data_IF_516563934572
#
_entry.id   IF_516563934572
#
_cell.length_a   1.000
_cell.length_b   1.000
_cell.length_c   1.000
_cell.angle_alpha   90.00
_cell.angle_beta   90.00
_cell.angle_gamma   90.00
#
_symmetry.space_group_name_H-M   'P 1'
#
loop_
_entity.id
_entity.type
_entity.pdbx_description
1 polymer ?
#
# COMPACT_ATOMS: atom_id res chain seq x y z
N UNK A 1 11.02 -2.48 59.28
CA UNK A 1 11.01 -2.85 58.06
C UNK A 1 10.14 -2.15 57.59
N UNK A 2 11.09 -1.32 56.00
CA UNK A 2 10.20 -0.51 55.48
C UNK A 2 10.08 -1.46 54.13
N UNK A 3 8.95 -1.27 53.75
CA UNK A 3 8.83 -2.34 52.28
C UNK A 3 8.96 -1.41 51.19
N UNK A 4 10.00 -2.04 50.32
CA UNK A 4 10.40 -0.82 49.51
C UNK A 4 9.95 -1.33 48.24
N UNK A 5 8.42 0.34 47.55
CA UNK A 5 7.96 -0.59 46.95
C UNK A 5 8.85 0.66 45.47
N UNK A 6 9.13 -0.84 44.76
CA UNK A 6 9.71 -0.65 43.28
C UNK A 6 8.57 -0.21 42.50
N UNK A 7 8.36 1.53 42.44
CA UNK A 7 7.85 1.84 41.30
C UNK A 7 8.33 1.33 39.75
N UNK A 8 7.65 0.37 39.31
CA UNK A 8 7.38 -0.18 37.78
C UNK A 8 6.33 1.07 36.68
N UNK A 9 7.78 2.47 36.47
CA UNK A 9 6.82 3.15 35.42
C UNK A 9 8.01 3.52 34.57
N UNK A 10 8.57 2.80 33.53
CA UNK A 10 9.74 2.97 32.88
C UNK A 10 9.35 2.01 31.34
N UNK A 11 7.72 2.03 30.72
CA UNK A 11 7.78 1.05 29.73
C UNK A 11 7.11 1.89 28.48
N UNK A 12 6.75 2.73 28.95
CA UNK A 12 5.61 3.05 27.98
C UNK A 12 5.70 4.31 27.22
N UNK A 13 6.88 4.69 27.13
CA UNK A 13 7.09 6.45 25.89
C UNK A 13 8.23 5.88 24.86
N UNK A 14 8.54 4.44 25.01
CA UNK A 14 9.49 4.18 23.60
C UNK A 14 8.62 4.01 22.54
N UNK A 15 7.24 3.86 22.64
CA UNK A 15 6.43 2.58 21.45
C UNK A 15 5.90 4.02 20.73
N UNK A 16 5.76 5.07 20.90
CA UNK A 16 5.03 5.85 20.13
C UNK A 16 5.68 6.27 19.04
N UNK A 17 6.58 6.79 18.47
CA UNK A 17 7.40 7.31 17.05
C UNK A 17 6.80 6.17 16.20
N UNK A 18 7.11 5.22 16.53
CA UNK A 18 6.60 3.83 15.86
C UNK A 18 5.40 3.97 15.18
N UNK A 19 4.33 3.77 16.57
CA UNK A 19 3.02 3.45 16.19
C UNK A 19 2.43 4.81 15.26
N UNK A 20 2.78 5.97 15.65
CA UNK A 20 2.76 7.47 14.95
C UNK A 20 2.92 7.08 13.16
N UNK A 21 4.29 6.61 13.32
CA UNK A 21 4.78 6.46 11.62
C UNK A 21 3.84 5.21 10.74
N UNK A 22 3.24 4.29 11.38
CA UNK A 22 2.43 3.33 11.10
C UNK A 22 1.03 4.06 10.69
N UNK A 23 0.77 4.41 11.67
CA UNK A 23 -0.61 5.11 11.17
C UNK A 23 -0.37 6.52 10.15
N UNK A 24 0.74 7.11 10.35
CA UNK A 24 0.69 8.16 9.17
C UNK A 24 1.02 7.25 7.51
N UNK A 25 1.75 5.90 7.39
CA UNK A 25 2.04 5.27 6.43
C UNK A 25 0.27 4.69 5.85
N UNK A 26 -0.71 4.23 6.87
CA UNK A 26 -1.79 3.65 6.81
C UNK A 26 -2.75 4.97 6.36
N UNK A 27 -2.60 5.82 6.45
CA UNK A 27 -3.78 7.05 6.22
C UNK A 27 -2.76 7.81 4.72
N UNK A 28 -1.86 7.50 4.92
CA UNK A 28 -1.47 8.06 3.51
C UNK A 28 -1.59 7.13 2.34
N UNK A 29 -1.73 5.89 2.57
CA UNK A 29 -1.87 4.52 1.56
C UNK A 29 -3.83 4.73 1.24
N UNK A 30 -4.42 4.74 2.46
CA UNK A 30 -5.81 5.32 2.14
C UNK A 30 -6.33 6.37 1.66
N UNK A 31 -5.72 7.29 1.63
CA UNK A 31 -5.50 8.60 0.83
C UNK A 31 -5.24 8.05 -0.86
N UNK A 32 -4.41 7.56 -1.00
CA UNK A 32 -3.56 7.21 -2.42
C UNK A 32 -4.44 6.71 -3.25
N UNK A 33 -4.68 5.37 -2.57
CA UNK A 33 -5.49 4.42 -2.76
C UNK A 33 -6.88 5.44 -2.98
N UNK A 34 -7.46 5.45 -2.81
CA UNK A 34 -8.86 6.78 -2.73
C UNK A 34 -8.54 7.57 -3.87
N UNK A 35 -7.51 7.94 -4.38
CA UNK A 35 -7.45 9.21 -4.62
C UNK A 35 -7.72 8.72 -6.13
N UNK A 36 -6.74 7.59 -6.54
CA UNK A 36 -6.35 6.33 -7.78
C UNK A 36 -7.44 6.20 -8.40
N UNK A 37 -8.31 5.49 -7.02
CA UNK A 37 -9.51 4.85 -7.45
C UNK A 37 -10.54 6.25 -7.92
N UNK A 38 -10.49 7.14 -7.65
CA UNK A 38 -11.33 8.48 -8.01
C UNK A 38 -10.85 8.93 -9.50
N UNK A 39 -9.36 9.04 -9.89
CA UNK A 39 -9.31 9.57 -10.96
C UNK A 39 -9.62 8.16 -12.21
N UNK A 40 -9.40 7.29 -11.95
CA UNK A 40 -10.08 6.16 -12.42
C UNK A 40 -11.27 5.64 -13.13
N UNK A 41 -12.36 6.43 -11.93
CA UNK A 41 -13.63 6.51 -11.72
C UNK A 41 -14.13 7.25 -13.33
N UNK A 42 -13.27 8.40 -13.40
CA UNK A 42 -13.40 9.48 -13.96
C UNK A 42 -13.25 9.63 -15.22
N UNK A 43 -11.82 9.12 -15.30
CA UNK A 43 -11.06 8.44 -16.48
C UNK A 43 -11.63 7.29 -17.66
N UNK A 44 -12.42 6.31 -16.63
CA UNK A 44 -12.55 5.29 -17.64
C UNK A 44 -14.23 5.12 -17.75
N UNK A 45 -14.76 6.29 -17.17
CA UNK A 45 -16.20 5.96 -17.24
C UNK A 45 -16.68 4.30 -16.53
N UNK A 46 -16.00 4.53 -15.62
CA UNK A 46 -15.59 2.55 -15.01
C UNK A 46 -16.86 2.33 -14.55
N UNK A 47 -17.42 1.21 -15.10
CA UNK A 47 -18.54 0.37 -14.40
C UNK A 47 -17.70 -0.47 -12.81
N UNK A 48 -18.83 -1.19 -12.75
CA UNK A 48 -18.25 -1.63 -11.27
C UNK A 48 -17.20 -2.68 -11.50
N UNK A 49 -17.27 -3.33 -12.82
CA UNK A 49 -16.25 -4.29 -12.99
C UNK A 49 -14.75 -3.68 -12.96
N UNK A 50 -14.52 -2.56 -13.46
CA UNK A 50 -13.28 -1.59 -12.71
C UNK A 50 -12.86 -1.64 -11.14
N UNK A 51 -14.09 -1.00 -10.66
CA UNK A 51 -13.86 -1.37 -9.54
C UNK A 51 -13.62 -2.25 -8.43
N UNK A 52 -13.73 -3.14 -8.94
CA UNK A 52 -13.62 -4.70 -8.13
C UNK A 52 -12.40 -5.31 -8.51
N UNK A 53 -11.82 -4.75 -9.93
CA UNK A 53 -10.54 -5.49 -10.49
C UNK A 53 -9.63 -4.67 -10.04
N UNK A 54 -9.46 -3.46 -9.56
CA UNK A 54 -8.31 -2.07 -9.33
C UNK A 54 -8.74 -2.99 -7.70
N UNK A 55 -9.98 -3.26 -6.82
CA UNK A 55 -9.13 -3.40 -5.37
C UNK A 55 -8.89 -4.83 -5.48
N UNK A 56 -9.55 -5.45 -6.02
CA UNK A 56 -8.88 -6.92 -6.36
C UNK A 56 -7.46 -7.05 -6.25
N UNK A 57 -7.19 -6.57 -7.50
CA UNK A 57 -5.44 -6.57 -7.85
C UNK A 57 -5.05 -6.17 -6.76
N UNK A 58 -5.19 -4.65 -6.25
CA UNK A 58 -4.68 -4.35 -5.08
C UNK A 58 -4.56 -5.03 -3.72
N UNK A 59 -5.62 -5.36 -3.53
CA UNK A 59 -5.81 -6.55 -2.68
C UNK A 59 -4.53 -8.11 -2.79
N UNK A 60 -4.34 -8.60 -4.12
CA UNK A 60 -3.80 -9.91 -4.14
C UNK A 60 -2.20 -9.20 -4.68
N UNK A 61 -1.92 -7.77 -4.71
CA UNK A 61 -0.32 -7.54 -4.92
C UNK A 61 0.17 -7.44 -3.41
N UNK A 62 -1.00 -7.04 -2.47
CA UNK A 62 -0.51 -6.84 -1.14
C UNK A 62 -0.38 -8.18 -0.10
N UNK A 63 -0.98 -9.13 -0.73
CA UNK A 63 -0.90 -10.20 0.01
C UNK A 63 0.22 -10.61 -0.68
N UNK A 64 0.64 -10.50 -2.44
CA UNK A 64 2.18 -11.12 -2.70
C UNK A 64 2.69 -10.85 -2.13
N UNK A 65 3.22 -9.54 -1.78
CA UNK A 65 3.86 -8.11 -1.18
C UNK A 65 4.31 -8.67 0.16
N UNK A 66 3.14 -9.02 1.00
CA UNK A 66 3.63 -9.63 2.42
C UNK A 66 4.23 -10.56 2.18
N UNK A 67 3.57 -11.75 1.58
CA UNK A 67 4.19 -12.87 1.38
C UNK A 67 5.41 -12.91 1.06
N UNK A 68 6.05 -12.38 0.18
CA UNK A 68 7.23 -12.24 -0.37
C UNK A 68 8.17 -11.27 0.60
N UNK A 69 7.91 -10.33 1.54
CA UNK A 69 8.73 -10.17 2.64
C UNK A 69 8.65 -11.16 3.53
N UNK A 70 8.02 -11.94 4.10
CA UNK A 70 8.58 -13.39 4.56
C UNK A 70 9.61 -14.13 4.18
N UNK A 71 9.86 -14.43 3.02
CA UNK A 71 11.00 -15.04 2.19
C UNK A 71 12.39 -14.32 2.04
N UNK A 72 12.09 -12.82 2.76
CA UNK A 72 13.11 -11.79 2.51
C UNK A 72 14.49 -12.32 3.68
N UNK A 73 15.47 -12.25 3.86
CA UNK A 73 16.35 -13.03 4.37
C UNK A 73 16.85 -11.61 5.56
N UNK A 74 16.73 -10.22 4.65
CA UNK A 74 16.93 -9.07 5.24
C UNK A 74 15.62 -8.12 4.43
N UNK A 75 15.08 -7.67 5.28
CA UNK A 75 13.87 -6.86 4.60
C UNK A 75 14.50 -4.88 5.03
N UNK A 76 14.13 -4.37 3.64
CA UNK A 76 14.39 -3.03 3.64
C UNK A 76 14.12 -2.62 4.87
N UNK A 77 14.93 -1.27 4.83
CA UNK A 77 14.73 -0.62 5.99
C UNK A 77 13.11 -0.04 5.98
N UNK A 78 12.34 -0.13 7.63
CA UNK A 78 10.80 0.96 7.11
C UNK A 78 11.15 2.20 6.64
N UNK A 79 12.02 3.54 6.70
CA UNK A 79 12.14 4.12 6.03
C UNK A 79 12.29 4.13 4.82
N UNK A 80 13.11 3.02 4.18
CA UNK A 80 13.26 2.95 2.82
C UNK A 80 12.05 2.42 2.00
N UNK A 81 11.59 1.48 2.64
CA UNK A 81 9.80 1.15 2.37
C UNK A 81 9.21 2.91 2.04
N UNK A 82 8.83 3.49 3.08
CA UNK A 82 8.36 4.70 3.54
C UNK A 82 8.35 5.64 2.13
N UNK A 83 9.74 5.76 1.80
CA UNK A 83 10.16 6.20 1.11
C UNK A 83 10.03 6.39 -0.65
N UNK A 84 9.77 4.88 -0.77
CA UNK A 84 9.61 4.15 -2.08
C UNK A 84 8.17 4.23 -2.35
N UNK A 85 6.98 4.22 -1.40
CA UNK A 85 5.81 4.12 -1.50
C UNK A 85 5.50 5.90 -2.28
N UNK A 86 6.13 6.54 -2.25
CA UNK A 86 6.01 8.34 -3.12
C UNK A 86 6.29 7.97 -4.55
N UNK A 87 7.24 7.38 -4.92
CA UNK A 87 7.90 7.61 -6.11
C UNK A 87 6.64 6.24 -6.96
N UNK A 88 6.16 5.37 -6.21
CA UNK A 88 5.37 4.40 -6.53
C UNK A 88 4.44 4.84 -7.12
N UNK A 89 3.52 5.91 -6.46
CA UNK A 89 2.05 6.69 -5.85
C UNK A 89 1.99 7.28 -7.46
N UNK A 90 3.24 8.11 -7.31
CA UNK A 90 3.42 9.35 -8.46
C UNK A 90 3.64 8.27 -9.83
N UNK A 91 4.39 6.87 -10.17
CA UNK A 91 4.49 6.27 -11.18
C UNK A 91 3.03 5.82 -11.51
N UNK A 92 2.39 5.34 -10.61
CA UNK A 92 0.67 4.91 -11.03
C UNK A 92 0.08 5.96 -11.09
N UNK A 93 0.16 7.07 -10.73
CA UNK A 93 -0.68 8.71 -11.26
C UNK A 93 -0.56 8.82 -12.90
N UNK A 94 1.03 8.60 -13.07
CA UNK A 94 1.23 8.89 -14.49
C UNK A 94 1.16 7.66 -15.72
N UNK A 95 0.81 6.61 -15.15
CA UNK A 95 0.14 5.36 -15.78
C UNK A 95 -1.26 5.58 -16.04
N UNK A 96 -1.81 5.90 -14.55
CA UNK A 96 -3.45 6.65 -15.05
C UNK A 96 -3.58 7.58 -16.27
N UNK A 97 -2.70 8.81 -16.27
CA UNK A 97 -2.69 9.88 -17.22
C UNK A 97 -2.18 9.51 -18.31
N UNK A 98 -1.29 8.54 -18.61
CA UNK A 98 -0.54 7.96 -19.91
C UNK A 98 -1.81 7.14 -20.86
N UNK A 99 -2.63 6.16 -20.06
CA UNK A 99 -3.75 5.62 -20.16
C UNK A 99 -5.16 6.63 -20.84
N UNK A 100 -5.36 7.24 -20.22
CA UNK A 100 -6.38 8.27 -20.17
C UNK A 100 -5.48 9.17 -21.85
N UNK A 101 -4.83 9.56 -21.78
CA UNK A 101 -4.28 10.56 -22.76
C UNK A 101 -4.23 9.27 -24.01
N UNK A 102 -4.27 8.07 -24.15
CA UNK A 102 -4.63 6.91 -25.02
C UNK A 102 -5.54 7.24 -26.07
N UNK A 103 -6.67 8.04 -25.72
CA UNK A 103 -7.95 8.32 -26.35
C UNK A 103 -8.58 7.55 -26.70
N UNK A 104 -8.63 5.79 -26.88
CA UNK A 104 -9.20 5.00 -27.67
C UNK A 104 -10.60 4.20 -26.63
N UNK A 105 -10.47 4.76 -25.35
CA UNK A 105 -10.90 3.91 -24.65
C UNK A 105 -13.05 4.76 -24.05
N UNK A 106 -12.73 6.01 -24.85
CA UNK A 106 -14.57 6.18 -24.18
C UNK A 106 -15.54 5.54 -25.15
N UNK A 107 -16.12 4.92 -24.26
CA UNK A 107 -17.74 3.96 -24.75
C UNK A 107 -17.29 2.32 -25.07
N UNK A 108 -15.68 1.79 -25.50
CA UNK A 108 -15.62 0.83 -25.58
C UNK A 108 -15.53 -0.26 -24.62
N UNK A 109 -16.67 -1.23 -24.89
CA UNK A 109 -16.57 -2.22 -23.42
C UNK A 109 -15.00 -3.23 -23.73
N UNK A 110 -14.21 -2.96 -22.83
CA UNK A 110 -13.03 -3.48 -23.01
C UNK A 110 -12.71 -4.77 -22.43
N UNK A 111 -12.49 -5.81 -23.05
CA UNK A 111 -12.22 -7.15 -22.82
C UNK A 111 -11.61 -7.43 -21.18
N UNK A 112 -12.33 -8.07 -20.43
CA UNK A 112 -12.03 -8.45 -18.90
C UNK A 112 -10.26 -8.60 -19.21
N UNK A 113 -9.66 -9.40 -20.03
CA UNK A 113 -7.77 -9.19 -19.88
C UNK A 113 -7.00 -8.13 -19.71
N UNK A 114 -8.17 -7.23 -20.49
CA UNK A 114 -7.31 -5.36 -20.67
C UNK A 114 -7.52 -4.95 -19.42
N UNK A 115 -8.75 -4.66 -18.68
CA UNK A 115 -9.12 -4.17 -18.17
C UNK A 115 -8.30 -4.97 -16.30
N UNK A 116 -7.95 -6.17 -16.59
CA UNK A 116 -6.93 -6.92 -15.55
C UNK A 116 -5.43 -6.41 -15.24
N UNK A 117 -5.03 -6.44 -16.87
CA UNK A 117 -4.08 -6.43 -17.24
C UNK A 117 -3.61 -4.43 -16.20
N UNK A 118 -4.49 -3.30 -16.91
CA UNK A 118 -4.35 -2.19 -17.13
C UNK A 118 -4.43 -1.61 -15.07
N UNK A 119 -5.36 -3.14 -14.59
CA UNK A 119 -5.61 -2.71 -13.00
C UNK A 119 -4.41 -3.45 -12.24
N UNK A 120 -3.21 -4.47 -13.12
CA UNK A 120 -2.63 -5.02 -12.36
C UNK A 120 -1.36 -3.71 -12.43
N UNK A 121 -1.37 -2.69 -13.40
CA UNK A 121 -0.16 -2.09 -13.44
C UNK A 121 0.08 -1.11 -13.08
N UNK A 122 -1.48 -0.32 -13.34
CA UNK A 122 -1.87 0.96 -11.96
C UNK A 122 -1.77 0.42 -10.86
N UNK A 123 -2.53 -1.01 -9.67
CA UNK A 123 -2.65 -0.87 -8.02
C UNK A 123 -1.72 -1.90 -8.35
N UNK A 124 -1.21 -2.81 -9.09
CA UNK A 124 0.05 -3.99 -8.52
C UNK A 124 1.14 -3.33 -7.71
N UNK A 125 1.96 -2.38 -8.29
CA UNK A 125 3.02 -2.13 -7.50
C UNK A 125 2.79 -1.36 -6.24
N UNK A 126 1.56 -0.21 -6.20
CA UNK A 126 1.77 0.08 -4.45
C UNK A 126 1.08 -0.71 -3.79
N UNK A 127 0.01 -1.85 -4.28
CA UNK A 127 -0.19 -3.03 -3.24
C UNK A 127 1.00 -3.55 -2.87
N UNK A 128 1.66 -4.29 -3.52
CA UNK A 128 2.96 -5.06 -3.46
C UNK A 128 3.83 -3.93 -2.30
N UNK A 129 4.42 -2.86 -2.43
CA UNK A 129 4.86 -1.90 -1.03
C UNK A 129 3.62 -2.35 -0.34
N UNK A 130 2.78 -1.93 0.00
CA UNK A 130 1.60 -1.92 0.90
C UNK A 130 1.94 -3.25 1.71
N UNK A 131 1.84 -3.88 1.19
CA UNK A 131 2.00 -5.20 1.86
C UNK A 131 3.54 -6.16 2.72
N UNK A 132 4.59 -5.52 1.96
CA UNK A 132 6.04 -5.59 2.68
C UNK A 132 5.94 -4.30 3.77
N UNK A 133 5.12 -3.19 3.74
CA UNK A 133 5.42 -2.38 4.60
C UNK A 133 4.75 -2.85 5.80
N UNK A 134 3.16 -3.39 5.69
CA UNK A 134 2.77 -4.43 6.88
C UNK A 134 3.63 -5.31 7.30
N UNK A 135 4.14 -6.46 6.45
CA UNK A 135 5.18 -7.15 6.97
C UNK A 135 6.01 -6.79 7.63
N UNK A 136 6.79 -5.52 7.29
CA UNK A 136 7.63 -4.84 8.02
C UNK A 136 7.41 -4.14 9.33
N UNK A 137 6.12 -3.64 9.60
CA UNK A 137 5.63 -3.11 10.52
C UNK A 137 5.40 -4.68 12.06
N UNK A 138 4.46 -5.42 11.18
CA UNK A 138 3.94 -6.80 12.40
C UNK A 138 5.03 -7.18 12.56
N UNK A 139 6.26 -7.42 12.17
CA UNK A 139 7.48 -8.20 12.74
C UNK A 139 7.97 -7.82 14.37
N UNK A 140 7.69 -8.10 15.24
CA UNK A 140 7.81 -7.77 16.54
C UNK A 140 9.66 -7.76 16.30
N UNK A 141 10.10 -6.61 16.84
CA UNK A 141 11.66 -6.66 17.64
C UNK A 141 11.95 -8.02 18.53
N UNK A 142 12.15 -9.22 18.35
CA UNK A 142 12.60 -10.21 18.77
C UNK A 142 13.96 -9.94 17.95
N UNK A 143 14.63 -10.10 18.81
CA UNK A 143 16.17 -10.16 18.96
C UNK A 143 16.94 -9.59 18.90
N UNK A 144 17.76 -8.00 19.28
CA UNK A 144 18.86 -8.49 19.74
C UNK A 144 19.34 -9.01 21.08
#
# INVERSE_FOLDING_TARGET
MHPNISTCGGGQDAMQPHAFLAFCCGLFGIVAQTLLLSECLTIFSAGEIWIVSLLGTWSLAAAAGASFARSLRRTPSRETLCLAFIPVFLLQYLAILLFAGSGRDAGLILPLHEILGRSLLIAGPGGAIAGLLVSALGRPILGR
#
